data_IF_383921663272
#
_entry.id   IF_383921663272
#
_cell.length_a   1.000
_cell.length_b   1.000
_cell.length_c   1.000
_cell.angle_alpha   90.00
_cell.angle_beta   90.00
_cell.angle_gamma   90.00
#
_symmetry.space_group_name_H-M   'P 1'
#
loop_
_entity.id
_entity.type
_entity.pdbx_description
1 polymer ?
#
# COMPACT_ATOMS: atom_id res chain seq x y z
N UNK A 1 19.14 1.32 18.02
CA UNK A 1 17.84 1.72 17.43
C UNK A 1 17.25 0.27 16.37
N UNK A 2 18.31 0.57 15.60
CA UNK A 2 18.03 -0.86 14.12
C UNK A 2 18.09 -2.38 15.31
N UNK A 3 19.10 -2.53 15.96
CA UNK A 3 19.19 -3.44 16.95
C UNK A 3 17.81 -3.65 17.71
N UNK A 4 17.48 -2.58 18.74
CA UNK A 4 15.76 -2.62 19.25
C UNK A 4 14.77 -3.47 18.35
N UNK A 5 14.85 -2.56 17.61
CA UNK A 5 14.07 -3.04 16.47
C UNK A 5 13.66 -4.73 15.75
N UNK A 6 14.96 -4.82 15.44
CA UNK A 6 15.02 -6.71 14.77
C UNK A 6 14.71 -7.44 16.16
N UNK A 7 14.95 -6.54 17.48
CA UNK A 7 14.77 -7.54 18.46
C UNK A 7 13.46 -7.56 18.71
N UNK A 8 12.23 -6.51 18.72
CA UNK A 8 11.02 -6.29 19.12
C UNK A 8 10.44 -7.02 18.01
N UNK A 9 11.29 -7.27 15.96
CA UNK A 9 9.94 -7.82 15.47
C UNK A 9 10.69 -9.67 16.06
N UNK A 10 11.79 -10.03 16.52
CA UNK A 10 12.23 -11.52 16.53
C UNK A 10 10.95 -11.59 17.93
N UNK A 11 10.36 -11.32 19.00
CA UNK A 11 9.69 -11.46 19.66
C UNK A 11 8.24 -11.72 19.12
N UNK A 12 7.80 -10.25 18.55
CA UNK A 12 6.98 -10.64 18.38
C UNK A 12 6.49 -11.77 17.30
N UNK A 13 7.35 -12.47 16.34
CA UNK A 13 7.38 -13.78 16.16
C UNK A 13 7.51 -14.62 16.19
N UNK A 14 8.18 -14.52 17.31
CA UNK A 14 8.30 -15.85 18.58
C UNK A 14 6.71 -15.96 19.52
N UNK A 15 6.38 -15.01 19.76
CA UNK A 15 4.90 -15.12 20.42
C UNK A 15 3.79 -15.57 19.14
N UNK A 16 3.59 -15.08 17.64
CA UNK A 16 3.14 -15.67 17.14
C UNK A 16 3.10 -17.67 17.11
N UNK A 17 4.59 -17.76 16.76
CA UNK A 17 4.34 -19.41 16.47
C UNK A 17 4.14 -19.49 17.65
N UNK A 18 4.32 -19.11 19.39
CA UNK A 18 3.82 -19.86 20.65
C UNK A 18 2.53 -19.99 20.62
N UNK A 19 1.84 -19.35 20.14
CA UNK A 19 0.06 -18.69 19.81
C UNK A 19 -0.65 -19.95 19.03
N UNK A 20 0.56 -20.12 17.25
CA UNK A 20 -0.24 -20.92 16.52
C UNK A 20 -0.72 -19.53 15.60
N UNK A 21 -0.40 -18.58 15.67
CA UNK A 21 -1.35 -17.55 14.76
C UNK A 21 -0.34 -17.38 13.83
N UNK A 22 -0.84 -16.53 12.90
CA UNK A 22 -0.22 -16.16 11.13
C UNK A 22 0.11 -14.91 11.94
N UNK A 23 1.29 -14.73 11.72
CA UNK A 23 2.13 -13.04 12.32
C UNK A 23 1.02 -11.86 10.65
N UNK A 24 0.63 -10.92 11.42
CA UNK A 24 0.26 -9.82 10.00
C UNK A 24 1.22 -9.35 9.20
N UNK A 25 0.96 -9.89 7.95
CA UNK A 25 1.85 -9.37 6.94
C UNK A 25 1.56 -7.72 6.49
N UNK A 26 2.57 -7.18 6.64
CA UNK A 26 2.75 -5.85 5.97
C UNK A 26 1.87 -5.92 4.82
N UNK A 27 1.27 -4.45 4.36
CA UNK A 27 0.85 -4.06 3.61
C UNK A 27 1.79 -4.09 2.10
N UNK A 28 0.93 -5.23 1.19
CA UNK A 28 2.76 -5.16 0.27
C UNK A 28 2.49 -3.90 -0.59
N UNK A 29 2.36 -2.76 -0.48
CA UNK A 29 1.97 -1.80 -1.18
C UNK A 29 1.47 -2.30 -3.08
N UNK A 30 1.26 -3.69 -2.98
CA UNK A 30 1.09 -4.07 -4.88
C UNK A 30 -0.58 -3.61 -4.75
N UNK A 31 -0.81 -3.05 -5.51
CA UNK A 31 -2.46 -3.19 -6.09
C UNK A 31 -2.92 -3.37 -7.61
N UNK A 32 -3.15 -5.23 -7.29
CA UNK A 32 -3.92 -5.44 -8.89
C UNK A 32 -5.38 -5.46 -8.68
N UNK A 33 -5.49 -4.49 -9.78
CA UNK A 33 -6.92 -4.14 -9.76
C UNK A 33 -7.64 -4.57 -11.14
N UNK A 34 -8.61 -4.41 -11.24
CA UNK A 34 -9.68 -4.72 -13.04
C UNK A 34 -9.89 -3.46 -12.92
N UNK A 35 -10.05 -2.80 -13.82
CA UNK A 35 -10.59 -1.26 -13.74
C UNK A 35 -10.89 -1.40 -14.91
N UNK A 36 -12.15 -0.81 -15.57
CA UNK A 36 -12.50 -0.75 -17.10
C UNK A 36 -11.92 -0.32 -18.17
N UNK A 37 -11.84 -0.42 -19.08
CA UNK A 37 -10.67 0.25 -20.00
C UNK A 37 -10.90 1.61 -20.52
N UNK A 38 -12.07 2.15 -20.17
CA UNK A 38 -13.31 3.46 -20.15
C UNK A 38 -12.10 4.46 -19.22
N UNK A 39 -12.45 3.86 -17.72
CA UNK A 39 -11.65 4.60 -16.47
C UNK A 39 -10.17 5.13 -16.86
N UNK A 40 -9.76 2.91 -17.33
CA UNK A 40 -8.07 3.70 -17.41
C UNK A 40 -7.99 4.19 -18.35
N UNK A 41 -8.17 4.49 -19.38
CA UNK A 41 -7.76 5.40 -20.64
C UNK A 41 -8.19 7.18 -19.90
N UNK A 42 -9.09 7.03 -18.90
CA UNK A 42 -9.48 8.53 -18.63
C UNK A 42 -8.15 8.68 -17.21
N UNK A 43 -8.04 7.74 -16.79
CA UNK A 43 -7.18 8.14 -15.63
C UNK A 43 -5.57 7.86 -16.36
N UNK A 44 -5.19 7.29 -17.52
CA UNK A 44 -3.91 7.66 -18.29
C UNK A 44 -3.88 9.16 -18.40
N UNK A 45 -4.93 9.58 -19.58
CA UNK A 45 -4.68 11.16 -19.92
C UNK A 45 -4.62 11.98 -18.52
N UNK A 46 -5.31 11.38 -17.09
CA UNK A 46 -5.49 12.74 -16.26
C UNK A 46 -3.70 12.61 -15.41
N UNK A 47 -3.16 11.49 -15.71
CA UNK A 47 -2.05 11.47 -15.67
C UNK A 47 -1.01 12.17 -16.14
N UNK A 48 -0.99 12.04 -17.51
CA UNK A 48 -0.45 12.50 -18.09
C UNK A 48 -0.53 13.99 -18.41
N UNK A 49 -1.29 14.44 -18.39
CA UNK A 49 -1.68 15.64 -18.38
C UNK A 49 -1.41 16.35 -16.95
N UNK A 50 -0.65 15.68 -15.79
CA UNK A 50 0.16 16.19 -14.01
C UNK A 50 1.16 15.64 -14.50
N UNK A 51 1.92 15.65 -15.70
CA UNK A 51 3.29 14.89 -15.96
C UNK A 51 3.72 13.95 -15.12
N UNK A 52 2.76 12.82 -14.70
CA UNK A 52 2.64 11.60 -13.63
C UNK A 52 2.62 10.27 -14.43
N UNK A 53 3.32 9.57 -14.09
CA UNK A 53 3.16 7.77 -14.04
C UNK A 53 1.22 7.80 -13.92
N UNK A 54 0.57 6.96 -14.32
CA UNK A 54 -0.76 6.52 -13.58
C UNK A 54 -0.07 5.94 -12.52
N UNK A 55 0.96 5.70 -11.98
CA UNK A 55 0.76 4.81 -10.67
C UNK A 55 1.07 6.10 -9.52
N UNK A 56 1.99 7.09 -10.14
CA UNK A 56 2.28 8.07 -9.28
C UNK A 56 1.04 9.08 -9.06
N UNK A 57 0.21 9.32 -10.23
CA UNK A 57 -1.20 9.84 -9.98
C UNK A 57 -2.23 8.58 -9.07
N UNK A 58 -2.24 7.66 -8.84
CA UNK A 58 -2.92 6.67 -8.55
C UNK A 58 -2.80 6.91 -7.28
N UNK A 59 -1.29 6.68 -6.73
CA UNK A 59 -0.87 6.87 -5.79
C UNK A 59 -1.52 8.35 -4.31
N UNK A 60 -1.31 9.62 -5.32
CA UNK A 60 -1.89 10.48 -4.70
C UNK A 60 -3.50 10.39 -4.34
N UNK A 61 -4.18 10.20 -5.58
CA UNK A 61 -5.79 9.86 -5.33
C UNK A 61 -5.97 9.11 -4.50
N UNK A 62 -5.56 7.63 -4.11
CA UNK A 62 -5.70 7.03 -2.51
C UNK A 62 -4.83 7.56 -1.70
N UNK A 63 -4.17 8.73 -1.40
CA UNK A 63 -3.75 9.04 -0.28
C UNK A 63 -4.77 10.47 -0.16
N UNK A 64 -5.49 10.99 -1.11
CA UNK A 64 -6.40 12.08 -0.74
C UNK A 64 -7.53 11.38 0.00
N UNK A 65 -8.01 9.88 -0.97
CA UNK A 65 -9.13 9.57 -0.47
C UNK A 65 -9.21 8.53 0.84
N UNK A 66 -7.90 8.45 1.69
CA UNK A 66 -7.58 7.94 3.03
C UNK A 66 -7.10 9.07 4.09
N UNK A 67 -7.56 9.99 3.75
CA UNK A 67 -7.37 11.21 4.91
C UNK A 67 -9.03 11.61 4.94
N UNK A 68 -8.76 11.13 6.73
CA UNK A 68 -10.02 11.84 7.35
C UNK A 68 -10.70 13.06 7.13
N UNK A 69 -11.04 13.63 6.24
CA UNK A 69 -11.70 14.81 6.47
C UNK A 69 -12.24 15.25 4.51
N UNK A 70 -12.24 14.19 3.27
CA UNK A 70 -13.37 14.60 2.80
C UNK A 70 -14.33 13.90 2.55
#
# INVERSE_FOLDING_TARGET
MKTEFEHAVKDYLADCKREGIHPEKPASGKLLLRVPPEIHGRALVAAQAAGKSLNQWATEVLQHAVQPGG
#
